data_IF_261890830585
#
_entry.id   IF_261890830585
#
_cell.length_a   1.000
_cell.length_b   1.000
_cell.length_c   1.000
_cell.angle_alpha   90.00
_cell.angle_beta   90.00
_cell.angle_gamma   90.00
#
_symmetry.space_group_name_H-M   'P 1'
#
loop_
_entity.id
_entity.type
_entity.pdbx_description
1 polymer ?
#
# COMPACT_ATOMS: atom_id res chain seq x y z
N UNK A 1 3.89 -21.18 -9.15
CA UNK A 1 5.28 -20.33 -8.01
C UNK A 1 4.57 -18.92 -8.14
N UNK A 2 5.01 -18.77 -6.50
CA UNK A 2 4.26 -17.22 -5.76
C UNK A 2 5.25 -16.21 -6.85
N UNK A 3 4.91 -15.18 -6.90
CA UNK A 3 5.85 -14.35 -7.14
C UNK A 3 5.76 -13.34 -6.16
N UNK A 4 6.75 -12.48 -5.86
CA UNK A 4 7.15 -11.67 -4.47
C UNK A 4 8.10 -10.77 -5.27
N UNK A 5 7.76 -9.52 -4.52
CA UNK A 5 8.43 -8.05 -4.26
C UNK A 5 9.87 -8.49 -4.50
N UNK A 6 10.68 -7.86 -5.55
CA UNK A 6 12.48 -7.43 -5.29
C UNK A 6 12.38 -6.08 -4.66
N UNK A 7 13.08 -5.97 -3.45
CA UNK A 7 13.55 -4.99 -3.29
C UNK A 7 15.27 -4.62 -2.77
N UNK A 8 15.48 -3.93 -3.31
CA UNK A 8 17.07 -3.89 -3.62
C UNK A 8 18.28 -5.47 -3.90
N UNK A 9 17.34 -6.08 -4.94
CA UNK A 9 17.79 -7.14 -5.20
C UNK A 9 17.76 -8.30 -4.38
N UNK A 10 16.78 -8.11 -3.47
CA UNK A 10 16.49 -9.38 -2.42
C UNK A 10 14.91 -9.63 -2.61
N UNK A 11 14.47 -10.75 -2.38
CA UNK A 11 13.33 -10.74 -2.71
C UNK A 11 12.52 -11.06 -1.34
N UNK A 12 11.08 -10.38 -1.05
CA UNK A 12 10.45 -10.17 -0.14
C UNK A 12 9.29 -11.01 0.13
N UNK A 13 9.23 -12.28 0.93
CA UNK A 13 8.78 -13.19 1.18
C UNK A 13 7.16 -12.77 1.46
N UNK A 14 7.05 -11.46 2.36
CA UNK A 14 5.83 -11.14 2.92
C UNK A 14 4.88 -10.59 1.97
N UNK A 15 5.54 -9.72 0.54
CA UNK A 15 5.20 -9.15 -0.21
C UNK A 15 4.69 -9.99 -1.51
N UNK A 16 3.31 -10.27 -2.11
CA UNK A 16 3.14 -11.33 -2.91
C UNK A 16 2.76 -10.14 -3.82
N UNK A 17 3.34 -11.01 -4.99
CA UNK A 17 2.17 -10.37 -6.42
C UNK A 17 1.45 -11.86 -6.79
N UNK A 18 0.01 -11.51 -7.19
CA UNK A 18 -0.42 -12.59 -7.71
C UNK A 18 -0.17 -12.79 -9.23
N UNK A 19 0.04 -14.32 -9.28
CA UNK A 19 0.55 -15.16 -10.32
C UNK A 19 0.26 -14.49 -12.18
N UNK A 20 -1.38 -14.53 -11.71
CA UNK A 20 -1.63 -13.92 -13.00
C UNK A 20 -1.87 -11.99 -13.55
N UNK A 21 -1.39 -11.74 -12.19
CA UNK A 21 -0.67 -10.28 -12.78
C UNK A 21 0.93 -10.44 -13.51
N UNK A 22 0.80 -8.89 -14.05
CA UNK A 22 2.03 -8.60 -14.86
C UNK A 22 1.96 -7.32 -14.78
N UNK A 23 3.59 -6.91 -14.90
CA UNK A 23 3.40 -5.58 -15.21
C UNK A 23 2.88 -4.79 -16.33
N UNK A 24 1.94 -3.65 -15.89
CA UNK A 24 1.58 -3.16 -16.96
C UNK A 24 1.67 -1.94 -17.19
N UNK A 25 1.98 -0.96 -16.48
CA UNK A 25 2.72 0.29 -15.88
C UNK A 25 3.95 0.74 -15.35
N UNK A 26 4.55 1.28 -15.83
CA UNK A 26 6.38 1.76 -14.84
C UNK A 26 6.36 3.06 -14.96
N UNK A 27 5.73 4.30 -14.10
CA UNK A 27 6.11 5.53 -14.61
C UNK A 27 6.46 6.67 -12.96
N UNK A 28 7.39 7.40 -13.63
CA UNK A 28 7.88 8.39 -12.80
C UNK A 28 7.06 9.78 -12.53
N UNK A 29 7.44 9.63 -11.06
CA UNK A 29 6.43 10.86 -10.63
C UNK A 29 7.20 11.47 -9.19
N UNK A 30 6.37 12.19 -8.91
CA UNK A 30 7.02 13.17 -7.45
C UNK A 30 6.40 12.85 -6.43
N UNK A 31 6.65 12.45 -5.29
CA UNK A 31 6.01 11.91 -3.93
C UNK A 31 7.24 12.81 -2.88
N UNK A 32 6.01 13.45 -1.83
CA UNK A 32 7.23 13.86 -0.82
C UNK A 32 8.42 15.21 -1.32
N UNK A 33 8.80 15.73 -2.33
CA UNK A 33 9.55 16.23 -3.19
C UNK A 33 10.77 15.44 -3.67
N UNK A 34 10.26 14.34 -3.83
CA UNK A 34 11.41 13.31 -4.31
C UNK A 34 11.02 12.97 -5.10
N UNK A 35 11.36 11.86 -6.36
CA UNK A 35 10.97 11.18 -7.71
C UNK A 35 11.49 9.77 -7.19
N UNK A 36 9.99 9.29 -7.35
CA UNK A 36 9.39 7.58 -7.12
C UNK A 36 9.12 6.99 -8.69
N UNK A 37 9.60 5.95 -8.76
CA UNK A 37 9.01 4.71 -9.84
C UNK A 37 8.10 4.26 -9.24
N UNK A 38 6.87 4.24 -10.11
CA UNK A 38 5.76 3.74 -9.69
C UNK A 38 4.89 2.74 -10.50
N UNK A 39 4.63 1.23 -10.06
CA UNK A 39 4.80 0.45 -10.68
C UNK A 39 3.45 -0.24 -10.72
N UNK A 40 2.83 -0.95 -11.71
CA UNK A 40 1.30 -1.37 -11.70
C UNK A 40 1.53 -2.64 -12.04
N UNK A 41 0.69 -3.89 -11.62
CA UNK A 41 0.41 -5.18 -12.00
C UNK A 41 -0.85 -5.20 -11.60
N UNK A 42 -1.54 -6.29 -12.29
CA UNK A 42 -2.70 -6.31 -13.17
C UNK A 42 -3.33 -7.36 -13.93
N UNK A 43 -4.03 -8.22 -13.66
CA UNK A 43 -4.54 -8.85 -15.15
C UNK A 43 -4.77 -8.31 -16.03
N UNK A 44 -4.29 -8.44 -17.50
CA UNK A 44 -4.72 -7.88 -18.28
C UNK A 44 -4.06 -5.96 -18.71
N UNK A 45 -3.42 -6.40 -19.66
CA UNK A 45 -2.98 -4.52 -20.18
C UNK A 45 -3.46 -3.65 -19.80
N UNK A 46 -4.65 -3.31 -19.85
CA UNK A 46 -5.24 -1.90 -19.77
C UNK A 46 -5.60 -1.83 -18.55
N UNK A 47 -5.11 -0.55 -18.28
CA UNK A 47 -5.23 -0.08 -16.63
C UNK A 47 -6.78 -0.06 -15.90
N UNK A 48 -7.38 -0.24 -15.12
CA UNK A 48 -9.19 -0.21 -15.21
C UNK A 48 -8.77 -0.06 -13.56
N UNK A 49 -9.05 1.91 -13.69
CA UNK A 49 -9.37 1.89 -12.07
C UNK A 49 -10.33 0.92 -10.93
N UNK A 50 -9.68 0.57 -10.09
CA UNK A 50 -10.36 -0.03 -8.88
C UNK A 50 -10.46 -1.57 -8.80
N UNK A 51 -10.13 -1.92 -10.23
CA UNK A 51 -9.65 -3.49 -10.45
C UNK A 51 -9.23 -4.24 -9.54
N UNK A 52 -9.12 -5.55 -9.22
CA UNK A 52 -7.90 -6.44 -8.70
C UNK A 52 -6.31 -5.57 -9.12
N UNK A 53 -5.56 -5.15 -8.60
CA UNK A 53 -4.14 -4.69 -8.72
C UNK A 53 -3.10 -4.40 -7.83
N UNK A 54 -1.62 -4.77 -7.82
CA UNK A 54 -0.97 -4.50 -6.69
C UNK A 54 -0.33 -3.27 -7.69
N UNK A 55 -0.09 -2.15 -6.83
CA UNK A 55 1.00 -0.94 -7.14
C UNK A 55 2.52 -0.91 -6.29
N UNK A 56 3.35 -0.83 -6.67
CA UNK A 56 4.51 -0.56 -6.19
C UNK A 56 4.97 0.74 -6.48
N UNK A 57 5.59 1.24 -5.60
CA UNK A 57 6.16 2.78 -4.89
C UNK A 57 7.51 2.73 -4.86
N UNK A 58 8.65 3.09 -5.52
CA UNK A 58 10.24 3.11 -5.02
C UNK A 58 10.69 4.38 -5.13
N UNK A 59 11.56 4.64 -4.31
CA UNK A 59 12.07 6.02 -3.96
C UNK A 59 13.30 5.77 -5.26
N UNK A 60 14.18 7.00 -5.27
CA UNK A 60 15.26 7.08 -6.25
C UNK A 60 16.25 5.99 -5.82
N UNK A 61 16.66 5.64 -4.37
CA UNK A 61 17.23 4.50 -4.32
C UNK A 61 16.94 2.73 -3.62
N UNK A 62 15.68 2.90 -4.92
CA UNK A 62 15.30 1.68 -5.09
C UNK A 62 14.40 0.71 -3.49
N UNK A 63 14.60 1.90 -2.79
CA UNK A 63 14.04 1.43 -1.69
C UNK A 63 12.55 1.32 -1.92
N UNK A 64 11.63 0.03 -1.21
CA UNK A 64 10.32 0.34 -1.33
C UNK A 64 9.21 1.48 -0.40
N UNK A 65 8.77 2.30 -0.86
CA UNK A 65 8.00 3.44 -0.20
C UNK A 65 6.51 2.85 -0.15
N UNK A 66 5.91 2.70 -0.81
CA UNK A 66 4.76 1.81 -0.90
C UNK A 66 4.72 0.17 -1.52
N UNK A 67 4.15 -0.75 -1.23
CA UNK A 67 3.30 -1.83 -1.49
C UNK A 67 1.80 -1.66 -1.29
N UNK A 68 1.35 -1.46 -2.60
CA UNK A 68 -0.13 -1.92 -1.98
C UNK A 68 -0.79 -3.22 -2.97
N UNK A 69 -1.59 -4.11 -2.54
CA UNK A 69 -2.41 -5.17 -2.80
C UNK A 69 -3.65 -5.16 -2.76
N UNK A 70 -4.62 -5.10 -3.55
CA UNK A 70 -6.38 -5.11 -3.59
C UNK A 70 -6.63 -6.20 -3.56
N UNK A 71 -6.07 -7.21 -3.73
CA UNK A 71 -6.41 -8.37 -3.97
C UNK A 71 -6.47 -9.41 -2.69
N UNK A 72 -7.46 -9.13 -1.42
CA UNK A 72 -7.91 -9.47 -0.51
C UNK A 72 -8.83 -11.12 -0.42
N UNK A 73 -8.18 -12.38 0.03
CA UNK A 73 -9.40 -13.04 0.12
C UNK A 73 -10.74 -13.25 1.02
N UNK A 74 -11.76 -12.72 0.30
CA UNK A 74 -13.16 -12.31 1.06
C UNK A 74 -13.80 -13.57 1.69
N UNK A 75 -12.81 -15.16 1.65
CA UNK A 75 -13.75 -16.26 1.96
C UNK A 75 -12.63 -16.08 3.47
N UNK A 76 -12.22 -15.27 3.66
CA UNK A 76 -10.64 -15.98 4.87
C UNK A 76 -11.37 -14.85 6.15
N UNK A 77 -11.15 -15.17 7.37
CA UNK A 77 -11.54 -14.45 8.45
C UNK A 77 -10.08 -13.49 8.67
N UNK A 78 -10.31 -12.77 9.51
CA UNK A 78 -9.25 -11.53 9.67
C UNK A 78 -8.79 -12.47 10.97
N UNK A 79 -7.10 -12.26 10.47
CA UNK A 79 -6.64 -12.94 12.23
C UNK A 79 -7.35 -12.47 13.58
N UNK A 80 -7.60 -12.82 14.47
CA UNK A 80 -7.59 -12.63 15.69
C UNK A 80 -6.45 -12.47 16.81
N UNK A 81 -5.50 -12.83 16.29
CA UNK A 81 -4.52 -12.74 16.44
C UNK A 81 -3.89 -11.70 17.81
N UNK A 82 -2.96 -11.98 18.74
CA UNK A 82 -2.46 -11.34 19.93
C UNK A 82 -1.20 -10.39 19.29
N UNK A 83 -0.55 -11.15 18.60
CA UNK A 83 0.90 -10.95 17.58
C UNK A 83 0.44 -9.85 16.61
N UNK A 84 -0.17 -9.43 16.20
CA UNK A 84 -0.56 -8.50 14.74
C UNK A 84 1.08 -7.12 14.98
N UNK A 85 1.33 -7.02 16.01
CA UNK A 85 2.42 -5.70 16.10
C UNK A 85 3.51 -6.36 15.59
N UNK A 86 3.55 -7.64 16.59
CA UNK A 86 4.51 -8.09 16.16
C UNK A 86 4.68 -9.28 14.90
N UNK A 87 3.86 -9.40 14.11
CA UNK A 87 3.74 -9.80 12.60
C UNK A 87 4.68 -8.47 11.90
N UNK A 88 3.44 -7.51 12.28
CA UNK A 88 3.77 -5.72 11.06
C UNK A 88 5.30 -5.68 11.56
N UNK A 89 5.85 -5.96 12.76
CA UNK A 89 7.16 -5.13 12.86
C UNK A 89 8.18 -6.33 12.00
N UNK A 90 7.61 -7.38 11.96
CA UNK A 90 8.97 -8.62 11.60
C UNK A 90 8.83 -8.00 10.03
N UNK A 91 7.31 -7.59 9.34
CA UNK A 91 7.19 -7.00 7.96
C UNK A 91 8.17 -6.36 7.46
N UNK A 92 8.19 -5.40 8.41
CA UNK A 92 9.27 -3.57 8.33
C UNK A 92 10.98 -4.40 8.77
N UNK A 93 11.14 -5.38 9.57
CA UNK A 93 12.23 -5.82 9.80
C UNK A 93 13.23 -6.33 8.40
N UNK A 94 12.15 -7.48 8.11
CA UNK A 94 12.81 -7.89 6.97
C UNK A 94 12.85 -7.11 5.70
N UNK A 95 11.77 -5.98 5.74
CA UNK A 95 12.30 -5.24 4.09
C UNK A 95 13.03 -4.02 4.36
N UNK A 96 13.36 -3.97 5.65
CA UNK A 96 14.44 -3.02 5.79
C UNK A 96 14.95 -2.85 7.55
N UNK A 97 15.89 -3.31 8.20
CA UNK A 97 15.79 -3.58 9.48
C UNK A 97 16.23 -2.04 10.18
N UNK A 98 17.10 -1.38 9.11
CA UNK A 98 17.55 -0.09 9.63
C UNK A 98 16.33 0.96 9.80
N UNK A 99 15.37 1.11 8.99
CA UNK A 99 14.35 2.05 8.37
C UNK A 99 13.32 1.51 10.31
N UNK A 100 13.31 0.40 10.29
CA UNK A 100 12.64 -0.15 11.20
C UNK A 100 13.12 -0.02 12.69
N UNK A 101 14.13 0.10 12.95
CA UNK A 101 14.41 1.02 14.25
C UNK A 101 14.12 2.01 15.09
N UNK A 102 13.95 2.99 13.55
CA UNK A 102 12.83 4.26 13.96
C UNK A 102 11.17 3.83 14.20
N UNK A 103 10.96 3.17 14.16
CA UNK A 103 9.11 2.70 14.47
C UNK A 103 8.63 2.46 15.65
N UNK A 104 7.58 3.46 16.04
CA UNK A 104 6.74 3.25 17.31
C UNK A 104 5.50 2.73 17.13
N UNK A 105 5.11 1.74 17.64
CA UNK A 105 3.71 1.12 17.13
C UNK A 105 2.40 2.78 18.05
N UNK A 106 1.40 2.64 17.25
CA UNK A 106 0.76 3.98 17.26
C UNK A 106 -0.49 3.51 17.93
N UNK A 107 -1.47 2.20 17.20
CA UNK A 107 -2.75 1.89 17.37
C UNK A 107 -3.06 0.70 16.16
N UNK A 108 -3.90 -0.02 16.16
CA UNK A 108 -4.49 -0.94 15.11
C UNK A 108 -5.77 -0.19 14.75
N UNK A 109 -5.77 0.24 13.73
CA UNK A 109 -7.29 0.26 13.15
C UNK A 109 -8.27 -0.58 12.12
N UNK A 110 -8.99 -0.73 12.24
CA UNK A 110 -10.04 -1.96 11.47
C UNK A 110 -10.86 -0.93 9.90
N UNK A 111 -9.98 -1.22 8.95
CA UNK A 111 -10.71 -0.11 7.57
C UNK A 111 -11.57 -1.47 6.91
N UNK A 112 -12.08 -0.78 5.94
CA UNK A 112 -12.94 -1.80 4.55
C UNK A 112 -11.70 -1.22 3.57
N UNK A 113 -11.63 -2.41 2.86
CA UNK A 113 -10.89 -2.66 1.00
C UNK A 113 -11.98 -2.69 0.62
N UNK A 114 -11.89 -2.57 -0.88
CA UNK A 114 -12.36 -3.46 -2.28
C UNK A 114 -11.54 -3.53 -3.01
N UNK A 115 -12.48 -4.56 -4.59
CA UNK A 115 -11.96 -4.01 -5.74
C UNK A 115 -12.53 -4.67 -6.70
N UNK A 116 -12.83 -4.54 -7.89
CA UNK A 116 -13.85 -4.57 -8.43
C UNK A 116 -12.83 -6.27 -9.50
N UNK A 117 -13.81 -7.41 -9.48
CA UNK A 117 -13.48 -8.32 -10.28
C UNK A 117 -13.62 -7.95 -12.09
N UNK A 118 -12.79 -9.42 -12.25
CA UNK A 118 -13.08 -9.55 -14.14
C UNK A 118 -14.50 -9.57 -14.41
N UNK A 119 -15.18 -9.90 -13.54
CA UNK A 119 -16.66 -9.87 -14.27
C UNK A 119 -17.85 -8.55 -13.65
N UNK A 120 -16.87 -7.57 -13.18
CA UNK A 120 -17.70 -6.55 -12.51
C UNK A 120 -18.21 -6.60 -11.08
N UNK A 121 -17.68 -7.11 -10.46
CA UNK A 121 -18.13 -7.88 -8.97
C UNK A 121 -17.33 -6.72 -8.16
N UNK A 122 -18.31 -5.91 -7.12
CA UNK A 122 -17.65 -5.32 -6.12
C UNK A 122 -17.42 -6.71 -5.06
N UNK A 123 -16.34 -6.50 -4.38
CA UNK A 123 -15.82 -7.35 -3.63
C UNK A 123 -15.28 -6.92 -2.38
N UNK A 124 -15.64 -6.74 -1.19
CA UNK A 124 -15.54 -5.64 0.07
C UNK A 124 -14.77 -6.85 1.22
N UNK A 125 -13.52 -5.97 1.97
CA UNK A 125 -13.50 -7.31 3.40
C UNK A 125 -12.92 -6.08 4.09
N UNK A 126 -12.57 -6.78 5.25
CA UNK A 126 -12.25 -6.08 6.11
C UNK A 126 -10.94 -6.15 6.49
N UNK A 127 -9.68 -5.08 6.67
CA UNK A 127 -8.51 -5.04 6.81
C UNK A 127 -7.86 -4.46 8.15
N UNK A 128 -6.78 -5.19 8.89
CA UNK A 128 -6.12 -4.84 10.00
C UNK A 128 -5.01 -3.61 9.65
N UNK A 129 -5.15 -2.44 10.05
CA UNK A 129 -4.08 -1.21 10.03
C UNK A 129 -3.23 -1.11 10.99
N UNK A 130 -2.37 -1.82 10.85
CA UNK A 130 -1.22 -1.15 12.47
C UNK A 130 -0.24 -0.33 11.56
N UNK A 131 -0.15 0.88 12.55
CA UNK A 131 0.08 2.00 12.55
C UNK A 131 1.47 2.37 13.11
N UNK A 132 2.86 2.79 12.72
CA UNK A 132 3.85 3.60 13.22
C UNK A 132 4.20 5.05 13.09
N UNK A 133 4.12 5.23 13.99
CA UNK A 133 4.86 6.92 13.82
C UNK A 133 6.23 6.57 13.81
N UNK A 134 7.36 7.29 13.34
CA UNK A 134 8.75 7.14 13.15
C UNK A 134 9.53 8.26 13.85
N UNK A 135 10.53 8.16 14.00
CA UNK A 135 11.96 9.18 14.33
C UNK A 135 11.65 10.54 13.74
N UNK A 136 11.87 10.24 12.34
CA UNK A 136 11.75 11.37 11.35
C UNK A 136 10.40 11.76 11.21
N UNK A 137 9.21 11.97 12.03
CA UNK A 137 8.14 12.31 11.87
C UNK A 137 6.94 11.64 10.96
N UNK A 138 7.22 10.72 10.15
CA UNK A 138 6.68 10.07 9.43
C UNK A 138 6.25 9.40 9.94
N UNK A 139 4.82 9.00 9.06
CA UNK A 139 3.36 8.07 9.59
C UNK A 139 3.76 6.34 8.56
N UNK A 140 3.53 5.72 9.51
CA UNK A 140 3.79 4.18 8.26
C UNK A 140 2.86 3.29 8.86
N UNK A 141 2.90 2.26 8.25
CA UNK A 141 1.83 1.33 8.40
C UNK A 141 2.07 -0.22 7.44
N UNK A 142 1.94 -1.14 7.95
CA UNK A 142 1.32 -2.50 7.42
C UNK A 142 -0.31 -2.67 7.57
N UNK A 143 -0.79 -3.28 6.61
CA UNK A 143 -2.04 -3.71 6.44
C UNK A 143 -2.27 -5.43 6.48
N UNK A 144 -2.91 -5.54 7.58
CA UNK A 144 -2.87 -7.39 7.52
C UNK A 144 -4.40 -7.61 6.99
N UNK A 145 -4.69 -8.32 6.09
CA UNK A 145 -5.71 -8.59 5.62
C UNK A 145 -6.40 -10.36 5.80
N UNK A 146 -7.53 -10.73 5.24
CA UNK A 146 -7.82 -12.16 5.64
C UNK A 146 -7.07 -13.08 5.01
N UNK A 147 -6.62 -13.72 6.63
CA UNK A 147 -5.94 -15.10 6.43
C UNK A 147 -4.46 -14.46 6.83
N UNK A 148 -4.09 -13.75 7.44
CA UNK A 148 -2.91 -12.89 7.71
C UNK A 148 -2.47 -12.42 6.25
N UNK A 149 -2.67 -12.53 5.53
CA UNK A 149 -2.12 -11.62 4.12
C UNK A 149 -1.63 -10.35 4.36
N UNK A 150 -0.18 -9.89 4.05
CA UNK A 150 -0.10 -8.67 3.59
C UNK A 150 -0.58 -7.71 2.47
N UNK A 151 -1.19 -7.37 2.69
CA UNK A 151 -1.93 -6.69 1.73
C UNK A 151 -1.50 -5.07 1.44
N UNK A 152 -0.91 -3.99 2.41
CA UNK A 152 -0.39 -2.94 2.22
C UNK A 152 1.05 -2.43 3.06
N UNK A 153 2.17 -2.26 3.06
CA UNK A 153 2.52 -1.74 3.31
C UNK A 153 2.89 -0.08 2.70
N UNK A 154 3.26 0.57 3.72
CA UNK A 154 3.80 2.39 2.98
C UNK A 154 4.69 3.05 4.40
N UNK A 155 5.66 3.49 3.92
CA UNK A 155 6.28 4.55 4.90
C UNK A 155 6.31 5.46 4.29
N UNK A 156 6.79 6.83 5.17
CA UNK A 156 6.95 8.13 5.22
C UNK A 156 5.97 8.94 4.44
N UNK A 157 5.04 8.67 4.91
CA UNK A 157 3.77 9.10 4.87
C UNK A 157 3.89 10.41 5.65
N UNK A 158 3.38 11.64 5.41
CA UNK A 158 3.12 13.31 6.00
C UNK A 158 2.12 13.84 6.17
N UNK A 159 1.89 14.28 7.25
CA UNK A 159 0.87 14.89 7.50
C UNK A 159 0.58 16.54 7.58
N UNK A 160 -0.53 17.00 6.72
CA UNK A 160 -0.82 18.47 7.00
C UNK A 160 -1.62 18.69 7.88
N UNK A 161 -1.59 19.16 9.05
CA UNK A 161 -1.99 19.79 10.33
C UNK A 161 -3.04 20.86 10.24
N UNK A 162 -2.75 21.63 9.36
CA UNK A 162 -3.32 23.00 8.75
C UNK A 162 -4.81 22.23 8.20
N UNK A 163 -4.15 21.84 7.31
CA UNK A 163 -5.71 21.15 6.48
C UNK A 163 -6.31 19.87 6.38
N UNK A 164 -5.83 19.73 7.71
CA UNK A 164 -6.44 17.98 8.48
C UNK A 164 -6.40 16.41 7.51
N UNK A 165 -5.09 17.61 6.84
CA UNK A 165 -5.52 15.22 5.68
C UNK A 165 -3.79 14.99 5.69
N UNK A 166 -3.68 14.36 4.44
CA UNK A 166 -2.26 13.64 3.95
C UNK A 166 -1.73 14.86 3.30
N UNK A 167 -0.31 15.21 3.27
CA UNK A 167 0.25 15.82 2.65
C UNK A 167 1.12 14.89 1.47
N UNK A 168 1.35 13.50 1.46
CA UNK A 168 1.69 12.74 1.09
C UNK A 168 0.90 12.71 -0.55
N UNK A 169 1.35 12.59 -1.74
CA UNK A 169 0.58 11.99 -2.95
C UNK A 169 0.53 10.83 -2.60
N UNK A 170 -0.58 9.95 -3.28
CA UNK A 170 -1.01 8.99 -3.00
C UNK A 170 -1.45 8.14 -4.49
N UNK A 171 -0.52 7.70 -5.06
CA UNK A 171 0.21 6.94 -5.92
C UNK A 171 -0.73 5.88 -6.32
N UNK A 172 -0.76 4.81 -5.19
CA UNK A 172 -1.53 3.98 -4.84
C UNK A 172 -2.63 3.73 -4.66
N UNK A 173 -3.07 5.43 -4.83
CA UNK A 173 -4.65 5.04 -4.67
C UNK A 173 -5.44 5.60 -5.93
N UNK A 174 -6.36 5.04 -6.78
CA UNK A 174 -6.78 4.66 -7.95
C UNK A 174 -7.68 6.16 -7.66
N UNK A 175 -8.74 6.42 -6.59
CA UNK A 175 -9.57 7.55 -6.60
C UNK A 175 -8.80 9.14 -6.69
N UNK A 176 -7.52 8.88 -6.12
CA UNK A 176 -6.62 10.01 -6.04
C UNK A 176 -5.96 10.38 -7.07
N UNK A 177 -5.39 9.54 -7.53
CA UNK A 177 -4.75 9.19 -9.07
C UNK A 177 -5.67 9.61 -10.14
N UNK A 178 -6.86 9.54 -10.38
CA UNK A 178 -8.04 10.17 -11.31
C UNK A 178 -8.74 11.70 -10.93
N UNK A 179 -8.21 11.69 -9.75
CA UNK A 179 -8.39 13.28 -8.92
C UNK A 179 -7.74 14.45 -9.44
N UNK A 180 -6.09 13.32 -9.38
CA UNK A 180 -4.66 14.10 -9.75
C UNK A 180 -5.29 14.43 -11.53
N UNK A 181 -5.09 13.61 -12.11
CA UNK A 181 -5.54 13.26 -13.77
C UNK A 181 -6.24 14.50 -13.83
N UNK A 182 -7.64 15.05 -13.46
CA UNK A 182 -8.64 15.58 -13.59
C UNK A 182 -9.66 14.89 -13.93
N UNK A 183 -9.98 13.50 -14.07
CA UNK A 183 -10.91 12.86 -14.15
C UNK A 183 -11.84 12.04 -13.29
N UNK A 184 -11.81 12.88 -11.88
CA UNK A 184 -12.42 12.81 -10.95
C UNK A 184 -12.58 13.98 -10.02
N UNK A 185 -13.61 14.09 -8.97
CA UNK A 185 -13.48 15.35 -7.89
C UNK A 185 -12.43 14.83 -6.77
N UNK A 186 -12.19 16.27 -6.37
CA UNK A 186 -11.00 16.83 -5.32
C UNK A 186 -11.54 15.80 -3.99
N UNK A 187 -10.92 14.70 -3.46
CA UNK A 187 -10.87 13.90 -2.42
C UNK A 187 -11.06 14.67 -0.91
N UNK A 188 -12.35 14.30 -0.31
CA UNK A 188 -12.36 14.89 1.06
C UNK A 188 -11.29 14.45 1.98
N UNK A 189 -10.66 15.05 3.02
CA UNK A 189 -9.90 14.85 4.19
C UNK A 189 -10.39 13.18 4.97
N UNK A 190 -9.58 12.90 5.05
CA UNK A 190 -8.08 12.92 5.56
C UNK A 190 -7.40 12.64 3.96
N UNK A 191 -7.84 12.56 2.93
CA UNK A 191 -7.06 12.22 1.59
C UNK A 191 -6.20 13.55 1.42
N UNK A 192 -4.95 13.05 0.23
CA UNK A 192 -4.23 14.18 0.19
C UNK A 192 -5.12 15.23 -1.01
N UNK A 193 -4.37 16.34 -1.23
CA UNK A 193 -4.63 17.18 -2.58
C UNK A 193 -4.38 16.30 -3.62
N UNK A 194 -4.76 16.41 -4.37
CA UNK A 194 -4.59 16.37 -5.74
C UNK A 194 -4.29 17.13 -7.19
#
# INVERSE_FOLDING_TARGET
MAKYVMVKGKLDCDLVIPVDFTLVSTVERERNSERVQVERYQHGANIIPNNAHVTLVYGEDDRLISYNNTLGDVKLELPTDDELVQTAADVWHNLDAEYARGLHFMRIDTLNRFFIDNHGNRNEYEVLWVKFAHNNGSYNWVTIGPGGQILEVERESRWDYMHSRRATQEWNYDAWVLAYEGKGPQLAAPEALA
#
